data_IF_828685617346
#
_entry.id   IF_828685617346
#
_cell.length_a   1.000
_cell.length_b   1.000
_cell.length_c   1.000
_cell.angle_alpha   90.00
_cell.angle_beta   90.00
_cell.angle_gamma   90.00
#
_symmetry.space_group_name_H-M   'P 1'
#
loop_
_entity.id
_entity.type
_entity.pdbx_description
1 polymer ?
#
# COMPACT_ATOMS: atom_id res chain seq x y z
N UNK A 1 46.90 9.98 -56.80
CA UNK A 1 45.59 10.18 -55.84
C UNK A 1 45.73 9.13 -54.67
N UNK A 2 46.11 8.95 -53.67
CA UNK A 2 46.48 7.79 -52.42
C UNK A 2 44.88 8.14 -51.59
N UNK A 3 43.78 7.51 -51.02
CA UNK A 3 42.75 7.86 -50.63
C UNK A 3 42.80 6.62 -49.30
N UNK A 4 42.84 7.48 -47.88
CA UNK A 4 42.94 6.77 -46.98
C UNK A 4 41.67 6.43 -46.94
N UNK A 5 41.58 5.51 -46.02
CA UNK A 5 40.02 5.14 -45.12
C UNK A 5 40.43 5.82 -43.91
N UNK A 6 38.97 6.49 -43.63
CA UNK A 6 38.68 6.73 -42.59
C UNK A 6 38.70 5.46 -41.49
N UNK A 7 39.28 5.24 -40.13
CA UNK A 7 38.60 4.18 -39.20
C UNK A 7 37.91 5.08 -37.93
N UNK A 8 36.57 4.43 -38.38
CA UNK A 8 35.80 4.74 -37.67
C UNK A 8 35.90 3.65 -36.18
N UNK A 9 36.35 4.66 -35.12
CA UNK A 9 36.05 3.71 -33.43
C UNK A 9 35.22 3.81 -33.02
N UNK A 10 34.22 2.75 -32.71
CA UNK A 10 32.82 2.85 -32.24
C UNK A 10 33.12 2.71 -30.66
N UNK A 11 32.53 3.73 -30.72
CA UNK A 11 32.17 4.80 -28.66
C UNK A 11 31.73 3.42 -27.93
N UNK A 12 31.65 2.23 -27.35
CA UNK A 12 30.74 1.65 -26.21
C UNK A 12 31.00 2.57 -25.36
N UNK A 13 29.57 2.62 -25.45
CA UNK A 13 28.98 3.31 -24.15
C UNK A 13 28.11 2.22 -22.76
N UNK A 14 29.16 2.44 -22.21
CA UNK A 14 29.21 1.32 -20.97
C UNK A 14 27.90 2.13 -20.20
N UNK A 15 26.16 1.38 -20.47
CA UNK A 15 25.24 1.69 -19.78
C UNK A 15 25.19 1.35 -17.99
N UNK A 16 26.04 2.08 -17.13
CA UNK A 16 25.84 1.71 -15.73
C UNK A 16 24.77 1.45 -15.25
N UNK A 17 23.98 0.42 -15.14
CA UNK A 17 22.89 -0.31 -14.20
C UNK A 17 23.48 0.14 -12.62
N UNK A 18 23.02 1.20 -12.07
CA UNK A 18 23.25 1.03 -11.00
C UNK A 18 21.74 0.37 -10.24
N UNK A 19 21.92 -0.88 -10.25
CA UNK A 19 21.30 -1.38 -8.89
C UNK A 19 21.24 -1.41 -7.72
N UNK A 20 19.97 -0.22 -7.47
CA UNK A 20 19.92 0.70 -6.23
C UNK A 20 19.10 -0.41 -5.50
N UNK A 21 19.32 -1.00 -4.31
CA UNK A 21 18.44 -1.60 -3.34
C UNK A 21 17.83 -0.79 -2.66
N UNK A 22 16.78 -0.63 -3.69
CA UNK A 22 15.30 0.11 -2.54
C UNK A 22 15.26 -0.65 -1.85
N UNK A 23 15.40 -0.35 -0.69
CA UNK A 23 14.56 -0.68 0.81
C UNK A 23 12.84 -0.03 0.17
N UNK A 24 12.25 -1.32 0.19
CA UNK A 24 10.78 -0.89 0.44
C UNK A 24 10.10 0.19 1.13
N UNK A 25 10.38 1.55 0.99
CA UNK A 25 9.67 2.27 1.85
C UNK A 25 7.94 2.43 1.28
N UNK A 26 7.22 2.28 2.32
CA UNK A 26 5.64 2.64 1.87
C UNK A 26 5.64 3.81 1.33
N UNK A 27 5.50 3.74 -0.20
CA UNK A 27 5.36 5.10 -0.67
C UNK A 27 3.77 5.36 -0.72
N UNK A 28 3.31 6.48 -0.33
CA UNK A 28 1.94 7.06 -0.42
C UNK A 28 1.55 6.83 -2.26
N UNK A 29 2.34 6.78 -3.01
CA UNK A 29 2.42 6.62 -4.67
C UNK A 29 1.09 5.81 -4.53
N UNK A 30 0.15 6.10 -5.55
CA UNK A 30 -0.48 4.99 -5.72
C UNK A 30 0.09 3.99 -6.94
N UNK A 31 -0.10 3.02 -7.23
CA UNK A 31 0.22 2.04 -7.83
C UNK A 31 -1.32 1.42 -8.53
N UNK A 32 -0.84 0.71 -9.89
CA UNK A 32 -1.62 -0.17 -10.45
C UNK A 32 -2.41 -1.51 -9.26
N UNK A 33 -2.15 -2.04 -8.79
CA UNK A 33 -1.93 -2.95 -7.98
C UNK A 33 -1.64 -3.49 -6.41
N UNK A 34 -2.62 -3.74 -5.61
CA UNK A 34 -1.89 -3.47 -4.24
C UNK A 34 -0.97 -5.16 -3.97
N UNK A 35 0.10 -5.03 -3.30
CA UNK A 35 1.00 -6.45 -2.80
C UNK A 35 -0.02 -7.67 -2.22
N UNK A 36 0.61 -8.76 -2.59
CA UNK A 36 0.04 -9.20 -1.81
C UNK A 36 -0.05 -9.68 -0.83
N UNK A 37 -1.16 -9.70 0.08
CA UNK A 37 -1.25 -9.84 1.54
C UNK A 37 -0.68 -11.51 2.02
N UNK A 38 -0.59 -11.51 3.20
CA UNK A 38 0.00 -12.48 4.18
C UNK A 38 -1.17 -13.69 4.46
N UNK A 39 -2.21 -13.02 4.69
CA UNK A 39 -3.40 -13.91 5.41
C UNK A 39 -4.26 -13.86 4.14
N UNK A 40 -4.94 -15.12 3.99
CA UNK A 40 -6.14 -15.64 3.30
C UNK A 40 -7.53 -14.65 3.54
N UNK A 41 -8.15 -14.26 2.83
CA UNK A 41 -9.46 -13.27 2.78
C UNK A 41 -10.18 -13.54 3.79
N UNK A 42 -10.54 -14.92 3.90
CA UNK A 42 -11.54 -15.48 4.91
C UNK A 42 -11.44 -15.20 6.41
N UNK A 43 -9.81 -15.83 6.81
CA UNK A 43 -9.30 -15.11 7.88
C UNK A 43 -9.09 -14.06 8.81
N UNK A 44 -9.22 -13.14 7.83
CA UNK A 44 -9.03 -11.40 7.64
C UNK A 44 -9.98 -11.16 7.85
N UNK A 45 -11.38 -11.82 7.49
CA UNK A 45 -12.90 -11.17 7.20
C UNK A 45 -13.37 -11.80 9.21
N UNK A 46 -12.92 -12.70 9.18
CA UNK A 46 -13.34 -13.44 11.03
C UNK A 46 -12.81 -12.38 12.02
N UNK A 47 -11.40 -11.96 12.13
CA UNK A 47 -10.45 -10.71 12.80
C UNK A 47 -11.05 -9.63 12.76
N UNK A 48 -11.08 -9.11 11.61
CA UNK A 48 -10.87 -7.51 11.07
C UNK A 48 -12.68 -7.26 10.53
N UNK A 49 -12.78 -6.18 10.99
CA UNK A 49 -13.84 -5.19 9.91
C UNK A 49 -13.43 -4.11 9.72
N UNK A 50 -13.35 -3.51 8.42
CA UNK A 50 -13.07 -2.02 7.84
C UNK A 50 -13.87 -1.42 7.17
N UNK A 51 -13.93 -0.05 7.45
CA UNK A 51 -14.72 0.85 6.63
C UNK A 51 -13.74 1.77 6.34
N UNK A 52 -14.32 2.70 4.82
CA UNK A 52 -13.71 4.10 4.58
C UNK A 52 -14.52 4.61 3.77
N UNK A 53 -14.78 5.88 3.81
CA UNK A 53 -15.52 6.85 3.18
C UNK A 53 -14.36 7.83 2.75
N UNK A 54 -14.96 8.77 1.93
CA UNK A 54 -14.25 10.24 1.03
C UNK A 54 -14.86 11.40 1.42
N UNK A 55 -13.87 12.23 2.30
CA UNK A 55 -13.81 13.68 3.03
C UNK A 55 -12.60 13.93 2.46
N UNK A 56 -13.41 15.63 2.19
CA UNK A 56 -12.61 16.70 2.62
C UNK A 56 -11.60 17.35 3.34
N UNK A 57 -10.16 16.74 3.02
CA UNK A 57 -9.66 17.31 4.24
C UNK A 57 -9.20 18.78 3.21
N UNK A 58 -7.94 19.13 4.06
CA UNK A 58 -7.40 20.98 3.78
C UNK A 58 -6.93 20.94 2.32
N UNK A 59 -5.95 19.62 1.76
CA UNK A 59 -5.30 19.40 1.14
C UNK A 59 -5.83 18.64 -0.02
N UNK A 60 -7.27 18.80 -0.55
CA UNK A 60 -7.96 17.58 -1.36
C UNK A 60 -8.79 16.42 -0.66
N UNK A 61 -9.55 15.52 -1.65
CA UNK A 61 -9.86 14.69 -0.86
C UNK A 61 -9.10 14.05 -0.40
N UNK A 62 -9.44 13.11 0.87
CA UNK A 62 -9.26 11.85 1.51
C UNK A 62 -9.87 11.02 1.41
N UNK A 63 -9.47 10.03 1.55
CA UNK A 63 -10.16 8.54 1.97
C UNK A 63 -9.60 8.28 3.52
N UNK A 64 -10.37 8.23 4.65
CA UNK A 64 -10.24 7.46 6.09
C UNK A 64 -11.48 6.35 6.45
N UNK A 65 -10.80 6.09 7.12
CA UNK A 65 -11.79 4.87 8.19
C UNK A 65 -10.78 4.37 9.37
N UNK A 66 -11.59 3.46 9.39
CA UNK A 66 -11.41 2.52 10.77
C UNK A 66 -10.85 1.41 10.39
N UNK A 67 -10.21 0.30 11.21
CA UNK A 67 -9.87 -1.14 11.38
C UNK A 67 -10.69 -1.56 12.64
N UNK A 68 -11.48 -2.37 12.35
CA UNK A 68 -12.39 -2.85 14.03
C UNK A 68 -11.44 -4.57 14.05
N UNK A 69 -10.88 -4.49 15.48
CA UNK A 69 -10.12 -5.67 15.56
C UNK A 69 -11.08 -6.83 16.65
N UNK A 70 -11.66 -7.65 16.51
CA UNK A 70 -12.76 -8.29 16.73
C UNK A 70 -12.14 -9.99 17.26
N UNK A 71 -10.57 -9.64 17.12
CA UNK A 71 -9.91 -11.02 18.17
C UNK A 71 -9.37 -10.70 19.06
N UNK A 72 -9.17 -11.48 19.71
CA UNK A 72 -9.12 -11.87 21.03
C UNK A 72 -7.53 -10.96 21.61
N UNK A 73 -6.39 -11.01 20.09
CA UNK A 73 -5.52 -10.24 20.57
C UNK A 73 -5.91 -9.02 20.40
N UNK A 74 -4.42 -7.78 20.54
CA UNK A 74 -4.21 -6.95 19.55
C UNK A 74 -3.38 -7.02 18.21
N UNK A 75 -3.12 -6.61 17.50
CA UNK A 75 -2.72 -6.48 15.52
C UNK A 75 -1.55 -5.20 16.16
N UNK A 76 -0.36 -5.50 16.02
CA UNK A 76 0.46 -4.13 15.68
C UNK A 76 1.38 -4.23 14.43
N UNK A 77 2.01 -3.47 14.12
CA UNK A 77 2.53 -3.03 12.51
C UNK A 77 1.99 -3.49 11.44
N UNK A 78 0.75 -2.93 11.07
CA UNK A 78 -0.18 -3.29 10.22
C UNK A 78 0.24 -2.47 8.99
N UNK A 79 -0.19 -2.95 8.18
CA UNK A 79 0.11 -2.64 6.54
C UNK A 79 -1.09 -2.63 5.59
N UNK A 80 -1.60 -1.58 5.53
CA UNK A 80 -3.39 -1.61 4.93
C UNK A 80 -3.17 -1.29 2.84
N UNK A 81 -3.50 -1.93 2.63
CA UNK A 81 -4.18 -1.45 1.07
C UNK A 81 -5.31 -0.88 0.69
N UNK A 82 -5.03 0.70 0.17
CA UNK A 82 -6.19 1.22 -0.27
C UNK A 82 -6.58 1.04 -1.78
N UNK A 83 -7.45 0.26 -2.25
CA UNK A 83 -8.23 -0.09 -3.45
C UNK A 83 -8.96 1.30 -3.91
N UNK A 84 -8.69 1.97 -4.75
CA UNK A 84 -9.62 2.79 -5.83
C UNK A 84 -10.37 1.77 -6.54
N UNK A 85 -11.85 1.74 -6.81
CA UNK A 85 -12.33 0.77 -7.00
C UNK A 85 -12.89 1.30 -8.35
N UNK A 86 -13.33 0.80 -9.60
CA UNK A 86 -13.87 1.13 -10.94
C UNK A 86 -15.67 1.08 -10.56
N UNK A 87 -16.67 1.82 -11.65
CA UNK A 87 -18.36 1.66 -11.09
C UNK A 87 -18.30 0.33 -11.31
N UNK A 88 -17.61 -0.70 -12.10
CA UNK A 88 -18.08 -1.79 -11.72
C UNK A 88 -17.22 -2.66 -10.61
N UNK A 89 -17.11 -2.13 -9.62
CA UNK A 89 -16.15 -2.84 -8.49
C UNK A 89 -14.79 -3.73 -8.62
N UNK A 90 -14.44 -3.22 -9.62
CA UNK A 90 -12.75 -3.95 -9.91
C UNK A 90 -12.08 -2.62 -9.43
N UNK A 91 -11.18 -3.57 -8.98
CA UNK A 91 -9.76 -2.46 -8.20
C UNK A 91 -8.94 -1.53 -9.08
N UNK A 92 -8.67 -0.66 -9.64
CA UNK A 92 -8.00 0.68 -10.56
C UNK A 92 -5.84 0.61 -10.36
N UNK A 93 -6.74 0.82 -9.03
CA UNK A 93 -5.07 1.59 -8.40
C UNK A 93 -4.95 1.37 -6.82
N UNK A 94 -3.72 1.04 -6.56
CA UNK A 94 -3.94 0.23 -4.98
C UNK A 94 -2.66 1.76 -4.34
N UNK A 95 -2.89 2.29 -2.77
CA UNK A 95 -1.81 2.59 -2.24
C UNK A 95 -1.74 1.83 -0.95
N UNK A 96 -0.58 1.88 -0.24
CA UNK A 96 -0.35 1.69 1.24
C UNK A 96 -0.14 2.37 2.07
N UNK A 97 -0.80 1.74 3.07
CA UNK A 97 -0.50 2.71 4.37
C UNK A 97 0.03 2.07 5.81
N UNK A 98 1.00 2.49 6.48
CA UNK A 98 1.10 1.73 8.12
C UNK A 98 -0.37 2.69 8.80
N UNK A 99 -0.96 1.50 9.60
CA UNK A 99 -1.67 2.10 10.72
C UNK A 99 -0.89 2.08 12.25
N UNK A 100 -1.22 3.41 12.15
CA UNK A 100 -0.38 4.30 13.62
C UNK A 100 -0.75 3.19 14.56
N UNK A 101 0.29 3.25 15.54
CA UNK A 101 0.24 2.59 16.89
C UNK A 101 -0.08 0.89 16.69
N UNK A 102 -1.03 0.23 17.15
CA UNK A 102 -1.79 -0.93 17.23
C UNK A 102 -3.14 -1.01 16.80
N UNK A 103 -4.04 -1.87 16.38
CA UNK A 103 -5.26 -2.28 16.28
C UNK A 103 -5.93 -3.39 17.55
N UNK A 104 -6.15 -2.55 18.95
CA UNK A 104 -6.03 -2.86 20.09
C UNK A 104 -7.47 -4.41 19.74
N UNK A 105 -7.19 -5.25 20.93
CA UNK A 105 -8.24 -6.13 20.59
C UNK A 105 -9.72 -5.37 21.10
N UNK A 106 -10.43 -6.46 20.61
CA UNK A 106 -12.12 -5.49 20.73
C UNK A 106 -12.43 -3.75 20.45
N UNK A 107 -11.09 -3.32 19.88
CA UNK A 107 -11.56 -1.97 19.28
C UNK A 107 -11.07 -1.45 17.96
N UNK A 108 -10.50 -0.50 17.45
CA UNK A 108 -10.67 0.44 16.35
C UNK A 108 -8.96 0.70 16.22
N UNK A 109 -8.58 1.10 15.16
CA UNK A 109 -7.37 2.23 14.86
C UNK A 109 -8.33 2.75 13.45
N UNK A 110 -7.59 4.16 13.25
CA UNK A 110 -7.83 5.38 12.32
C UNK A 110 -6.90 5.00 11.48
N UNK A 111 -7.08 4.94 10.19
CA UNK A 111 -6.10 5.46 8.92
C UNK A 111 -7.05 6.61 8.14
N UNK A 112 -5.96 6.97 7.11
CA UNK A 112 -6.37 8.44 6.03
C UNK A 112 -4.81 7.95 4.93
N UNK A 113 -5.42 8.11 3.90
CA UNK A 113 -4.63 8.69 3.19
C UNK A 113 -5.32 9.94 1.81
N UNK A 114 -4.34 10.14 1.20
CA UNK A 114 -4.79 11.32 -0.01
C UNK A 114 -6.36 9.99 -0.93
N UNK A 115 -6.92 10.96 -1.42
CA UNK A 115 -7.96 10.44 -2.38
C UNK A 115 -8.13 10.82 -4.07
N UNK A 116 -7.04 9.97 -4.51
CA UNK A 116 -6.62 10.54 -6.39
C UNK A 116 -7.75 11.22 -7.17
N UNK A 117 -9.64 10.52 -6.87
CA UNK A 117 -10.50 10.73 -7.29
C UNK A 117 -11.91 10.69 -6.31
N UNK A 118 -12.42 11.71 -6.23
CA UNK A 118 -13.28 12.02 -4.58
C UNK A 118 -14.63 11.22 -4.73
N UNK A 119 -14.39 10.63 -6.13
CA UNK A 119 -16.10 10.17 -6.94
C UNK A 119 -15.93 8.80 -6.73
N UNK A 120 -14.99 8.45 -6.69
CA UNK A 120 -14.54 6.91 -6.57
C UNK A 120 -14.93 5.99 -5.55
N UNK A 121 -15.23 5.26 -5.44
CA UNK A 121 -15.11 3.95 -4.13
C UNK A 121 -14.00 3.55 -3.77
N UNK A 122 -14.00 3.62 -2.55
CA UNK A 122 -12.50 2.73 -1.71
C UNK A 122 -12.86 1.33 -1.35
N UNK A 123 -11.89 0.19 -1.12
CA UNK A 123 -11.99 -0.72 -0.22
C UNK A 123 -10.78 -0.86 0.38
N UNK A 124 -10.41 -1.29 1.70
CA UNK A 124 -9.56 -1.15 2.69
C UNK A 124 -9.01 -2.80 2.50
N UNK A 125 -7.56 -3.50 2.10
CA UNK A 125 -7.31 -4.40 2.49
C UNK A 125 -5.85 -4.41 3.34
N UNK A 126 -6.00 -5.76 4.67
CA UNK A 126 -4.97 -5.97 5.41
C UNK A 126 -4.08 -6.71 4.46
N UNK A 127 -2.76 -5.95 4.44
CA UNK A 127 -1.44 -6.90 3.99
C UNK A 127 -1.39 -7.40 4.61
N UNK A 128 -0.75 -6.86 5.76
CA UNK A 128 0.08 -7.78 6.67
C UNK A 128 -0.23 -6.98 8.30
N UNK A 129 0.23 -7.47 9.31
CA UNK A 129 0.29 -7.62 10.71
C UNK A 129 1.08 -8.64 11.56
N UNK A 130 1.66 -8.31 12.76
CA UNK A 130 1.54 -9.31 13.58
C UNK A 130 0.71 -9.39 14.92
N UNK A 131 0.34 -10.41 15.43
CA UNK A 131 -0.18 -10.67 16.96
C UNK A 131 0.59 -9.79 17.88
N UNK A 132 -0.08 -8.98 18.70
CA UNK A 132 0.82 -8.67 19.38
C UNK A 132 0.48 -9.87 21.20
N UNK A 133 2.04 -10.10 21.56
CA UNK A 133 2.33 -11.12 22.20
C UNK A 133 1.55 -10.66 23.53
N UNK A 134 1.05 -11.51 24.24
CA UNK A 134 0.10 -11.31 25.38
C UNK A 134 1.84 -10.90 25.94
N UNK A 135 1.64 -9.56 27.41
CA UNK A 135 2.95 -9.56 27.74
C UNK A 135 3.06 -11.25 28.55
N UNK A 136 3.88 -11.53 28.22
CA UNK A 136 4.81 -13.15 28.89
C UNK A 136 5.04 -12.77 30.72
N UNK A 137 4.49 -13.14 31.61
CA UNK A 137 4.77 -13.66 32.95
C UNK A 137 6.24 -14.30 32.71
#
# INVERSE_FOLDING_TARGET
MRRRPLLLTPHFVAAYFIAGCGGVSPSTAWQAQCPQGSYAPQSLDEWFRTSAEVTQGRHGPKVEGYIYNNYFAGAEQMLIGIEQLSPSGHAVACTTVWVIGSVPQGNRAYFVAPAPDASAKYRVRILSFNWMKRGGQ
#
